data_IF_605550026025
#
_entry.id   IF_605550026025
#
_cell.length_a   1.000
_cell.length_b   1.000
_cell.length_c   1.000
_cell.angle_alpha   90.00
_cell.angle_beta   90.00
_cell.angle_gamma   90.00
#
_symmetry.space_group_name_H-M   'P 1'
#
loop_
_entity.id
_entity.type
_entity.pdbx_description
1 polymer ?
#
# COMPACT_ATOMS: atom_id res chain seq x y z
N UNK A 1 -2.44 -9.93 -9.54
CA UNK A 1 -3.34 -9.83 -8.42
C UNK A 1 -3.78 -8.24 -7.85
N UNK A 2 -2.55 -7.65 -7.58
CA UNK A 2 -3.23 -6.05 -7.29
C UNK A 2 -3.64 -5.51 -8.44
N UNK A 3 -3.39 -5.39 -9.52
CA UNK A 3 -4.21 -4.72 -10.61
C UNK A 3 -5.94 -4.97 -10.53
N UNK A 4 -5.80 -6.38 -10.16
CA UNK A 4 -7.57 -6.63 -10.03
C UNK A 4 -8.48 -5.89 -9.52
N UNK A 5 -7.32 -5.74 -8.09
CA UNK A 5 -7.60 -4.90 -6.91
C UNK A 5 -8.39 -3.93 -7.14
N UNK A 6 -6.80 -2.99 -8.11
CA UNK A 6 -6.71 -1.42 -8.47
C UNK A 6 -8.24 -1.17 -8.62
N UNK A 7 -8.19 -1.94 -10.10
CA UNK A 7 -9.25 -1.93 -11.42
C UNK A 7 -10.94 -2.01 -10.15
N UNK A 8 -10.92 -2.70 -9.56
CA UNK A 8 -12.35 -2.82 -8.99
C UNK A 8 -12.77 -1.40 -7.94
N UNK A 9 -11.18 -0.82 -7.63
CA UNK A 9 -11.46 0.40 -6.75
C UNK A 9 -11.66 1.98 -7.28
N UNK A 10 -11.25 1.14 -8.57
CA UNK A 10 -11.09 2.66 -9.77
C UNK A 10 -12.88 3.14 -9.81
N UNK A 11 -13.78 2.04 -9.23
CA UNK A 11 -14.94 2.30 -9.72
C UNK A 11 -15.85 3.33 -8.76
N UNK A 12 -15.32 3.33 -7.46
CA UNK A 12 -15.54 3.86 -6.10
C UNK A 12 -15.29 5.13 -5.82
N UNK A 13 -14.76 6.28 -7.36
CA UNK A 13 -13.82 7.52 -6.31
C UNK A 13 -13.11 7.34 -5.58
N UNK A 14 -12.03 6.77 -5.43
CA UNK A 14 -10.82 6.39 -4.94
C UNK A 14 -9.87 6.15 -5.88
N UNK A 15 -8.58 7.42 -5.63
CA UNK A 15 -7.37 7.43 -6.52
C UNK A 15 -6.43 6.46 -5.73
N UNK A 16 -6.06 5.46 -6.47
CA UNK A 16 -5.41 4.47 -6.31
C UNK A 16 -4.19 4.57 -6.83
N UNK A 17 -2.99 3.74 -6.23
CA UNK A 17 -1.30 3.46 -6.77
C UNK A 17 -0.71 1.59 -6.27
N UNK A 18 -0.39 1.17 -6.84
CA UNK A 18 0.03 0.16 -7.07
C UNK A 18 1.47 -0.17 -6.64
N UNK A 19 2.08 -0.78 -6.20
CA UNK A 19 3.57 -1.30 -5.91
C UNK A 19 3.80 -2.30 -5.75
N UNK A 20 4.73 -3.34 -6.34
CA UNK A 20 5.24 -4.76 -6.09
C UNK A 20 6.02 -5.09 -5.34
N UNK A 21 6.08 -4.05 -4.04
CA UNK A 21 7.64 -4.48 -3.33
C UNK A 21 7.00 -3.55 -2.00
N UNK A 22 7.04 -3.98 -0.67
CA UNK A 22 7.14 -3.07 0.42
C UNK A 22 7.65 -2.17 0.30
N UNK A 23 8.91 -1.79 -0.14
CA UNK A 23 10.09 -1.06 -0.62
C UNK A 23 9.40 0.40 -1.40
N UNK A 24 9.04 0.02 -2.65
CA UNK A 24 7.97 0.54 -3.24
C UNK A 24 7.41 1.34 -2.85
N UNK A 25 5.97 0.31 -2.23
CA UNK A 25 5.32 0.61 -1.63
C UNK A 25 5.51 2.09 -0.36
N UNK A 26 6.16 2.04 0.61
CA UNK A 26 6.81 2.67 1.57
C UNK A 26 7.45 3.80 0.85
N UNK A 27 7.81 4.38 -0.03
CA UNK A 27 8.43 5.25 -0.75
C UNK A 27 7.70 6.21 -1.22
N UNK A 28 6.74 5.33 -1.90
CA UNK A 28 5.37 6.06 -2.76
C UNK A 28 4.21 6.34 -1.59
N UNK A 29 3.58 5.83 -0.30
CA UNK A 29 3.34 5.69 0.67
C UNK A 29 3.65 7.40 1.13
N UNK A 30 4.52 8.03 1.44
CA UNK A 30 5.32 9.25 1.89
C UNK A 30 5.15 10.25 0.75
N UNK A 31 4.63 10.02 -0.17
CA UNK A 31 3.91 11.18 -1.05
C UNK A 31 2.71 11.45 -1.28
N UNK A 32 2.39 9.77 -1.56
CA UNK A 32 0.83 9.85 -1.98
C UNK A 32 -0.02 10.22 -0.83
N UNK A 33 0.22 9.58 0.48
CA UNK A 33 -0.56 9.78 1.69
C UNK A 33 -1.81 8.90 1.29
N UNK A 34 -1.69 7.74 1.41
CA UNK A 34 -2.94 6.97 1.14
C UNK A 34 -3.74 6.60 3.06
N UNK A 35 -5.06 7.09 2.52
CA UNK A 35 -5.73 6.18 3.86
C UNK A 35 -6.11 5.44 4.18
N UNK A 36 -5.96 4.34 3.16
CA UNK A 36 -6.05 2.59 3.22
C UNK A 36 -4.62 1.95 2.48
N UNK A 37 -4.30 1.19 3.35
CA UNK A 37 -3.18 0.48 2.29
C UNK A 37 -3.41 -1.17 2.01
N UNK A 38 -3.41 -2.05 1.06
CA UNK A 38 -4.06 -3.03 0.98
C UNK A 38 -2.18 -3.71 1.08
N UNK A 39 -1.91 -4.79 1.80
CA UNK A 39 -0.53 -5.27 1.45
C UNK A 39 -1.06 -6.79 1.37
N UNK A 40 -0.11 -7.49 0.25
CA UNK A 40 0.02 -9.31 0.49
C UNK A 40 1.71 -9.34 1.58
N UNK A 41 0.74 -10.56 1.92
CA UNK A 41 2.07 -11.36 3.02
C UNK A 41 3.34 -11.86 2.65
N UNK A 42 3.34 -12.23 1.66
CA UNK A 42 4.55 -12.70 0.90
C UNK A 42 4.59 -11.83 -0.48
N UNK A 43 5.61 -10.92 -0.18
CA UNK A 43 6.14 -10.08 -1.15
C UNK A 43 7.86 -10.34 -1.39
N UNK A 44 8.36 -9.36 -2.89
CA UNK A 44 9.69 -9.55 -2.66
C UNK A 44 10.55 -8.62 -1.87
N UNK A 45 11.59 -8.69 -1.27
CA UNK A 45 12.42 -7.73 -1.00
C UNK A 45 12.27 -7.08 0.40
N UNK A 46 11.00 -6.93 0.49
CA UNK A 46 10.16 -6.51 1.71
C UNK A 46 8.63 -7.24 2.57
N UNK A 47 8.46 -7.83 2.98
CA UNK A 47 7.15 -8.86 2.91
C UNK A 47 6.05 -7.67 3.70
N UNK A 48 4.74 -8.19 3.88
CA UNK A 48 3.99 -6.89 4.24
C UNK A 48 3.85 -6.71 5.49
N UNK A 49 4.34 -7.33 6.42
CA UNK A 49 4.65 -6.83 7.99
C UNK A 49 5.50 -6.09 8.00
N UNK A 50 7.02 -6.06 7.65
CA UNK A 50 8.19 -4.81 7.52
C UNK A 50 7.22 -3.73 6.91
N UNK A 51 6.55 -4.17 5.71
CA UNK A 51 5.86 -3.26 4.68
C UNK A 51 5.30 -2.14 5.75
N UNK A 52 4.58 -2.53 6.63
CA UNK A 52 3.10 -2.18 7.55
C UNK A 52 3.67 -1.06 9.31
N UNK A 53 5.12 -1.92 9.31
CA UNK A 53 5.77 -1.16 10.54
C UNK A 53 6.67 0.27 10.34
N UNK A 54 7.24 0.16 8.77
CA UNK A 54 7.38 1.27 8.00
C UNK A 54 6.40 2.42 7.48
N UNK A 55 5.13 1.78 7.09
CA UNK A 55 4.29 2.85 7.17
C UNK A 55 3.44 3.43 8.26
N UNK A 56 3.43 2.61 8.95
CA UNK A 56 2.79 3.56 10.40
C UNK A 56 4.06 4.50 10.54
N UNK A 57 4.80 4.43 10.83
CA UNK A 57 5.85 5.61 10.99
C UNK A 57 6.32 6.65 10.25
N UNK A 58 5.28 6.85 8.59
CA UNK A 58 5.88 7.59 7.88
C UNK A 58 3.90 8.42 7.97
N UNK A 59 2.90 7.18 8.05
CA UNK A 59 1.38 7.24 7.85
C UNK A 59 0.90 7.27 9.49
N UNK A 60 1.04 7.78 9.87
CA UNK A 60 0.38 7.15 11.57
C UNK A 60 -1.05 7.06 11.81
N UNK A 61 -1.93 7.78 10.29
CA UNK A 61 -3.12 8.19 10.26
C UNK A 61 -3.76 6.91 9.37
N UNK A 62 -2.74 6.07 8.69
CA UNK A 62 -3.63 5.05 7.71
C UNK A 62 -4.10 3.85 8.34
N UNK A 63 -4.84 3.16 7.93
CA UNK A 63 -5.25 1.91 8.34
C UNK A 63 -5.26 0.65 7.46
N UNK A 64 -4.23 -0.33 7.74
CA UNK A 64 -4.12 -1.18 7.15
C UNK A 64 -5.26 -2.70 6.88
N UNK A 65 -5.26 -3.12 5.90
CA UNK A 65 -6.63 -4.11 6.07
C UNK A 65 -5.90 -5.02 5.32
#
# INVERSE_FOLDING_TARGET
>A
MADFIADTLKGDDCETVVEYSGLDAVYRAAAFRPGIVLLGFVMPKMDGVEADMNLSKICPTQRSC
#
